data_IF_994646491811
#
_entry.id   IF_994646491811
#
_cell.length_a   1.000
_cell.length_b   1.000
_cell.length_c   1.000
_cell.angle_alpha   90.00
_cell.angle_beta   90.00
_cell.angle_gamma   90.00
#
_symmetry.space_group_name_H-M   'P 1'
#
loop_
_entity.id
_entity.type
_entity.pdbx_description
1 polymer ?
#
# COMPACT_ATOMS: atom_id res chain seq x y z
N UNK A 1 72.00 105.60 -176.73
CA UNK A 1 73.58 105.83 -177.02
C UNK A 1 73.76 104.49 -177.60
N UNK A 2 74.42 104.31 -178.53
CA UNK A 2 75.02 105.53 -179.56
C UNK A 2 74.88 104.60 -181.27
N UNK A 3 74.06 104.97 -182.36
CA UNK A 3 74.64 105.32 -184.02
C UNK A 3 74.41 104.05 -185.05
N UNK A 4 74.12 103.95 -185.61
CA UNK A 4 73.72 105.14 -186.68
C UNK A 4 72.53 105.25 -187.87
N UNK A 5 72.80 106.71 -188.32
CA UNK A 5 71.63 107.11 -189.05
C UNK A 5 71.79 106.95 -190.25
N UNK A 6 69.95 106.81 -191.10
CA UNK A 6 70.01 107.09 -192.28
C UNK A 6 68.57 107.51 -192.51
N UNK A 7 68.13 108.51 -193.36
CA UNK A 7 66.78 109.23 -194.23
C UNK A 7 65.46 108.83 -194.01
N UNK A 8 64.59 109.83 -193.95
CA UNK A 8 63.67 109.99 -194.02
C UNK A 8 62.36 109.54 -194.61
N UNK A 9 63.14 108.63 -195.66
CA UNK A 9 62.52 107.83 -196.79
C UNK A 9 61.85 106.34 -196.88
N UNK A 10 62.74 105.93 -195.59
CA UNK A 10 62.58 104.21 -195.99
C UNK A 10 61.58 103.78 -195.27
N UNK A 11 60.72 104.97 -194.22
CA UNK A 11 60.03 104.04 -193.30
C UNK A 11 58.19 103.67 -194.11
N UNK A 12 58.19 104.42 -194.58
CA UNK A 12 56.63 104.08 -195.07
C UNK A 12 57.00 103.07 -196.34
N UNK A 13 57.65 102.96 -196.96
CA UNK A 13 58.02 101.72 -197.87
C UNK A 13 58.42 100.18 -197.03
N UNK A 14 58.74 100.07 -196.03
CA UNK A 14 58.71 99.16 -194.69
C UNK A 14 56.88 98.60 -194.50
N UNK A 15 56.65 100.01 -193.98
CA UNK A 15 55.30 99.94 -193.41
C UNK A 15 54.37 99.58 -194.41
N UNK A 16 54.41 99.64 -195.55
CA UNK A 16 53.72 99.68 -196.92
C UNK A 16 53.68 97.83 -197.62
N UNK A 17 55.32 97.82 -197.19
CA UNK A 17 55.58 96.13 -197.75
C UNK A 17 55.18 95.49 -196.58
N UNK A 18 55.32 95.30 -194.84
CA UNK A 18 54.17 94.84 -194.18
C UNK A 18 52.98 94.81 -194.73
N UNK A 19 52.34 95.77 -194.98
CA UNK A 19 51.19 95.74 -195.32
C UNK A 19 50.67 94.86 -196.76
N UNK A 20 51.68 94.86 -197.58
CA UNK A 20 51.75 93.45 -198.63
C UNK A 20 51.71 92.52 -198.91
N UNK A 21 52.50 92.36 -197.43
CA UNK A 21 52.87 90.72 -196.79
C UNK A 21 51.28 90.53 -195.93
N UNK A 22 50.95 91.32 -194.94
CA UNK A 22 49.92 90.56 -194.82
C UNK A 22 48.69 90.57 -195.77
N UNK A 23 48.62 91.51 -196.20
CA UNK A 23 47.69 91.24 -197.33
C UNK A 23 48.02 89.63 -198.30
N UNK A 24 49.23 90.07 -198.37
CA UNK A 24 49.53 88.20 -199.23
C UNK A 24 49.32 87.11 -198.22
N UNK A 25 49.54 87.29 -197.17
CA UNK A 25 49.16 86.00 -196.75
C UNK A 25 47.81 85.97 -195.87
N UNK A 26 46.78 86.68 -196.18
CA UNK A 26 45.46 86.82 -196.06
C UNK A 26 45.02 86.62 -197.19
N UNK A 27 45.36 87.00 -198.13
CA UNK A 27 44.74 86.38 -200.07
C UNK A 27 45.44 84.68 -200.21
N UNK A 28 46.73 84.11 -199.62
CA UNK A 28 46.42 82.48 -199.39
C UNK A 28 45.95 81.91 -198.42
N UNK A 29 45.41 82.68 -197.57
CA UNK A 29 44.02 82.15 -196.66
C UNK A 29 42.99 82.22 -197.27
N UNK A 30 42.39 83.11 -197.69
CA UNK A 30 40.91 83.17 -198.42
C UNK A 30 40.90 82.96 -199.88
N UNK A 31 41.88 82.47 -200.93
CA UNK A 31 41.63 81.77 -202.21
C UNK A 31 41.77 80.15 -201.81
N UNK A 32 42.63 79.72 -201.05
CA UNK A 32 42.05 78.46 -200.43
C UNK A 32 41.05 78.00 -200.15
N UNK A 33 39.88 76.89 -200.63
CA UNK A 33 38.88 76.57 -200.70
C UNK A 33 38.75 75.52 -199.27
N UNK A 34 39.68 74.93 -199.39
CA UNK A 34 39.86 73.69 -198.25
C UNK A 34 40.11 74.53 -196.71
N UNK A 35 41.03 75.63 -196.45
CA UNK A 35 41.74 76.34 -195.44
C UNK A 35 40.56 77.39 -195.05
N UNK A 36 39.86 78.20 -196.13
CA UNK A 36 38.48 78.81 -195.64
C UNK A 36 37.39 77.95 -194.90
N UNK A 37 37.19 76.60 -195.03
CA UNK A 37 35.99 76.16 -194.66
C UNK A 37 36.61 75.14 -193.12
N UNK A 38 37.89 75.01 -193.42
CA UNK A 38 38.31 73.99 -192.75
C UNK A 38 39.85 74.31 -192.13
N UNK A 39 39.68 75.55 -191.03
CA UNK A 39 41.42 75.69 -190.83
C UNK A 39 41.06 75.27 -189.34
N UNK A 40 41.60 74.58 -189.08
CA UNK A 40 41.61 73.85 -187.23
C UNK A 40 43.80 74.13 -186.49
N UNK A 41 43.99 74.55 -185.94
CA UNK A 41 45.14 74.96 -185.28
C UNK A 41 44.98 73.39 -184.70
N UNK A 42 45.86 72.48 -185.00
CA UNK A 42 45.72 71.10 -184.68
C UNK A 42 47.05 70.53 -183.37
N UNK A 43 47.56 71.73 -183.30
CA UNK A 43 48.79 71.81 -182.38
C UNK A 43 48.21 72.64 -180.82
N UNK A 44 47.49 74.00 -181.22
CA UNK A 44 46.59 74.08 -180.01
C UNK A 44 45.73 72.99 -179.60
N UNK A 45 44.79 72.66 -180.14
CA UNK A 45 43.75 71.72 -179.72
C UNK A 45 44.54 70.75 -179.13
N UNK A 46 45.69 70.05 -179.09
CA UNK A 46 46.31 69.23 -178.46
C UNK A 46 47.09 69.61 -177.23
N UNK A 47 47.53 70.77 -176.89
CA UNK A 47 47.73 71.28 -175.82
C UNK A 47 46.18 71.27 -174.64
N UNK A 48 45.14 72.04 -175.36
CA UNK A 48 44.12 72.21 -174.72
C UNK A 48 43.03 70.71 -174.19
N UNK A 49 43.53 69.83 -175.26
CA UNK A 49 43.08 68.54 -174.66
C UNK A 49 44.21 67.61 -173.46
N UNK A 50 45.62 68.31 -173.28
CA UNK A 50 46.59 67.73 -172.66
C UNK A 50 46.19 68.59 -170.86
N UNK A 51 46.23 69.69 -171.08
CA UNK A 51 45.58 70.59 -169.85
C UNK A 51 43.93 70.31 -169.82
N UNK A 52 43.09 69.76 -170.42
CA UNK A 52 41.66 69.21 -169.87
C UNK A 52 42.12 68.11 -169.01
N UNK A 53 42.69 67.26 -169.84
CA UNK A 53 43.31 65.60 -168.56
C UNK A 53 44.30 66.26 -167.62
N UNK A 54 44.67 66.89 -167.39
CA UNK A 54 45.58 67.37 -166.21
C UNK A 54 44.58 67.91 -165.00
N UNK A 55 43.81 68.78 -165.29
CA UNK A 55 42.39 69.29 -164.82
C UNK A 55 41.59 68.09 -164.26
N UNK A 56 41.10 67.26 -165.11
CA UNK A 56 40.09 65.81 -164.98
C UNK A 56 40.78 65.00 -164.46
N UNK A 57 42.23 64.87 -164.11
CA UNK A 57 43.03 64.33 -163.20
C UNK A 57 43.12 64.89 -161.59
N UNK A 58 43.44 65.80 -161.50
CA UNK A 58 43.58 66.87 -160.22
C UNK A 58 41.94 66.74 -159.51
N UNK A 59 41.29 66.81 -160.44
CA UNK A 59 39.69 66.52 -160.37
C UNK A 59 39.62 65.15 -159.08
N UNK A 60 39.61 64.01 -159.92
CA UNK A 60 39.55 62.87 -159.66
C UNK A 60 39.92 62.23 -158.39
N UNK A 61 41.38 63.41 -157.92
CA UNK A 61 42.11 63.11 -156.91
C UNK A 61 41.66 63.88 -155.86
N UNK A 62 41.03 65.01 -155.90
CA UNK A 62 40.36 66.10 -154.70
C UNK A 62 39.13 65.31 -154.60
N UNK A 63 38.05 64.51 -155.41
CA UNK A 63 36.76 63.82 -155.38
C UNK A 63 37.12 62.59 -154.22
N UNK A 64 38.07 61.55 -154.80
CA UNK A 64 38.59 60.60 -153.92
C UNK A 64 39.41 61.05 -152.46
N UNK A 65 39.56 62.12 -152.25
CA UNK A 65 40.07 62.66 -150.82
C UNK A 65 38.85 62.97 -150.26
N UNK A 66 38.11 63.63 -150.91
CA UNK A 66 36.11 63.86 -150.47
C UNK A 66 35.98 63.01 -149.97
N UNK A 67 35.69 61.47 -150.60
CA UNK A 67 34.94 60.87 -150.70
C UNK A 67 36.10 59.75 -149.08
N UNK A 68 36.80 59.94 -148.64
CA UNK A 68 37.89 59.28 -148.12
C UNK A 68 37.71 59.99 -146.42
N UNK A 69 37.63 61.26 -146.61
CA UNK A 69 36.99 61.77 -145.36
C UNK A 69 35.18 61.59 -145.04
N UNK A 70 34.59 61.87 -145.92
CA UNK A 70 33.40 61.77 -145.92
C UNK A 70 33.32 59.85 -145.30
N UNK A 71 33.65 59.05 -145.47
CA UNK A 71 34.00 58.10 -145.15
C UNK A 71 34.63 57.69 -143.72
N UNK A 72 35.44 58.19 -143.41
CA UNK A 72 35.58 58.76 -141.64
C UNK A 72 34.77 59.03 -141.17
N UNK A 73 34.30 60.58 -141.52
CA UNK A 73 33.57 61.31 -140.69
C UNK A 73 32.11 59.87 -140.96
N UNK A 74 31.37 59.18 -141.50
CA UNK A 74 30.82 58.25 -141.19
C UNK A 74 31.08 57.19 -140.45
N UNK A 75 32.35 56.49 -140.28
CA UNK A 75 32.25 55.72 -139.76
C UNK A 75 32.63 56.39 -137.84
N UNK A 76 32.98 57.39 -137.55
CA UNK A 76 32.58 58.20 -136.67
C UNK A 76 31.59 58.11 -135.50
N UNK A 77 30.55 59.23 -136.61
CA UNK A 77 29.23 59.22 -136.43
C UNK A 77 28.22 57.41 -136.16
N UNK A 78 28.73 56.41 -136.47
CA UNK A 78 28.16 55.05 -136.27
C UNK A 78 28.82 54.74 -134.98
N UNK A 79 30.17 55.03 -134.63
CA UNK A 79 30.75 55.00 -133.34
C UNK A 79 30.10 55.50 -132.15
N UNK A 80 30.10 56.51 -132.52
CA UNK A 80 29.14 57.60 -131.11
C UNK A 80 27.81 57.11 -131.13
N UNK A 81 26.94 57.13 -132.10
CA UNK A 81 25.34 56.67 -132.01
C UNK A 81 25.59 54.88 -131.67
N UNK A 82 26.29 54.21 -131.86
CA UNK A 82 26.76 52.88 -130.84
C UNK A 82 27.16 53.23 -129.21
N UNK A 83 27.38 54.44 -128.92
CA UNK A 83 28.04 54.16 -127.40
C UNK A 83 26.77 55.31 -126.76
N UNK A 84 26.79 55.90 -127.43
CA UNK A 84 24.69 56.78 -126.53
C UNK A 84 24.01 55.64 -126.70
N UNK A 85 23.69 54.95 -127.62
CA UNK A 85 22.20 53.64 -127.45
C UNK A 85 22.88 52.83 -126.35
N UNK A 86 24.15 52.12 -126.30
CA UNK A 86 24.69 51.65 -125.10
C UNK A 86 24.57 52.39 -123.64
N UNK A 87 24.92 53.56 -123.36
CA UNK A 87 25.03 54.11 -122.18
C UNK A 87 23.45 54.54 -122.08
N UNK A 88 22.32 55.09 -122.91
CA UNK A 88 21.01 55.35 -122.65
C UNK A 88 20.64 53.91 -122.04
N UNK A 89 21.16 52.95 -122.57
CA UNK A 89 20.05 51.51 -122.34
C UNK A 89 20.71 51.05 -121.06
N UNK A 90 21.75 51.08 -120.66
CA UNK A 90 22.84 50.83 -119.42
C UNK A 90 22.04 51.93 -118.44
N UNK A 91 21.57 52.74 -118.50
CA UNK A 91 21.34 54.08 -117.06
C UNK A 91 19.38 53.85 -117.52
N UNK A 92 18.76 53.31 -118.38
CA UNK A 92 17.72 52.75 -118.15
C UNK A 92 17.25 51.37 -117.34
N UNK A 93 18.42 50.78 -117.85
CA UNK A 93 18.62 49.25 -117.10
C UNK A 93 18.72 49.41 -115.42
N UNK A 94 19.68 50.50 -115.22
CA UNK A 94 20.20 50.85 -113.65
C UNK A 94 18.86 51.48 -112.98
N UNK A 95 17.87 52.52 -113.85
CA UNK A 95 17.18 53.31 -112.99
C UNK A 95 16.05 52.17 -112.63
N UNK A 96 15.56 51.16 -113.70
CA UNK A 96 14.87 50.06 -113.63
C UNK A 96 15.15 48.78 -112.22
N UNK A 97 16.45 48.69 -112.15
CA UNK A 97 16.90 48.23 -110.88
C UNK A 97 16.74 49.18 -109.79
N UNK A 98 16.80 49.76 -109.33
CA UNK A 98 16.75 51.10 -108.72
C UNK A 98 14.82 51.06 -108.43
N UNK A 99 14.52 51.18 -108.89
CA UNK A 99 13.06 51.70 -108.85
C UNK A 99 12.58 50.03 -108.18
N UNK A 100 12.88 49.07 -108.80
CA UNK A 100 12.61 47.82 -108.14
C UNK A 100 13.49 47.46 -107.03
N UNK A 101 14.46 47.99 -106.44
CA UNK A 101 14.68 47.95 -105.18
C UNK A 101 14.31 48.15 -104.12
N UNK A 102 13.64 49.56 -104.32
CA UNK A 102 13.30 50.40 -103.72
C UNK A 102 11.43 49.74 -103.44
N UNK A 103 10.84 49.62 -104.47
CA UNK A 103 9.62 49.06 -104.03
C UNK A 103 8.76 47.70 -103.77
N UNK A 104 10.52 46.89 -103.83
CA UNK A 104 10.10 45.61 -103.24
C UNK A 104 10.54 45.52 -101.99
N UNK A 105 10.98 46.75 -101.11
CA UNK A 105 11.53 46.36 -99.81
C UNK A 105 10.42 45.93 -99.01
N UNK A 106 11.22 44.74 -98.26
CA UNK A 106 10.32 43.71 -97.97
C UNK A 106 9.43 44.10 -96.19
N UNK A 107 10.13 45.09 -95.68
CA UNK A 107 9.79 46.01 -94.65
C UNK A 107 8.34 46.92 -95.01
N UNK A 108 8.36 47.09 -96.27
CA UNK A 108 7.40 48.11 -96.36
C UNK A 108 6.13 47.61 -97.31
N UNK A 109 6.08 46.39 -96.82
CA UNK A 109 4.69 45.43 -97.37
C UNK A 109 3.94 45.50 -96.53
N UNK A 110 2.31 46.19 -96.87
CA UNK A 110 1.46 45.74 -96.31
C UNK A 110 1.16 44.54 -94.86
N UNK A 111 1.68 43.28 -95.57
CA UNK A 111 1.93 41.90 -94.62
C UNK A 111 3.45 42.07 -94.28
N UNK A 112 4.31 43.40 -93.93
CA UNK A 112 5.33 43.20 -93.66
C UNK A 112 5.16 42.55 -91.43
N UNK A 113 4.16 43.37 -91.53
CA UNK A 113 3.87 42.87 -89.68
C UNK A 113 3.35 41.44 -89.58
N UNK A 114 2.86 40.74 -90.54
CA UNK A 114 2.46 39.25 -90.64
C UNK A 114 3.20 38.39 -90.98
N UNK A 115 4.32 38.91 -91.42
CA UNK A 115 5.43 37.99 -91.98
C UNK A 115 6.49 38.33 -91.25
N UNK A 116 6.12 39.34 -89.68
CA UNK A 116 7.14 38.44 -88.96
C UNK A 116 7.72 37.67 -88.00
N UNK A 117 8.27 37.28 -87.20
CA UNK A 117 8.86 36.72 -86.20
C UNK A 117 7.43 36.55 -85.42
N UNK A 118 7.20 35.23 -84.99
CA UNK A 118 6.81 35.14 -83.39
C UNK A 118 7.35 35.24 -81.88
N UNK A 119 8.70 34.92 -82.53
CA UNK A 119 9.74 35.74 -81.78
C UNK A 119 10.01 37.32 -81.33
N UNK A 120 9.94 38.01 -82.38
CA UNK A 120 9.80 39.17 -82.45
C UNK A 120 8.45 39.82 -81.65
N UNK A 121 7.60 38.97 -80.79
CA UNK A 121 6.56 39.33 -80.11
C UNK A 121 6.68 39.31 -78.27
N UNK A 122 6.41 40.50 -77.93
CA UNK A 122 6.52 40.69 -76.42
C UNK A 122 6.02 39.33 -75.55
N UNK A 123 6.41 38.50 -74.58
CA UNK A 123 5.58 37.32 -73.68
C UNK A 123 4.32 37.62 -73.34
N UNK A 124 3.37 36.98 -73.26
CA UNK A 124 2.09 37.69 -72.93
C UNK A 124 2.06 37.44 -71.25
N UNK A 125 1.51 38.84 -70.68
CA UNK A 125 1.11 39.23 -70.00
C UNK A 125 -0.08 38.71 -69.57
N UNK A 126 -0.71 37.72 -68.97
CA UNK A 126 -1.36 36.81 -68.36
C UNK A 126 -2.39 37.27 -67.44
N UNK A 127 -2.12 38.46 -66.57
CA UNK A 127 -2.27 38.90 -65.69
C UNK A 127 -3.26 40.80 -66.21
N UNK A 128 -2.60 41.17 -67.38
CA UNK A 128 -3.32 41.94 -67.86
C UNK A 128 -4.45 41.80 -68.64
N UNK A 129 -4.25 40.47 -69.23
CA UNK A 129 -5.51 39.97 -69.77
C UNK A 129 -6.35 39.86 -69.49
N UNK A 130 -7.80 40.44 -69.90
CA UNK A 130 -9.40 40.51 -69.81
C UNK A 130 -9.74 38.99 -69.42
N UNK A 131 -10.93 38.49 -69.06
CA UNK A 131 -11.93 37.69 -69.00
C UNK A 131 -12.34 36.84 -70.17
N UNK A 132 -12.48 37.98 -70.92
CA UNK A 132 -13.07 37.59 -72.59
C UNK A 132 -11.77 36.61 -73.20
N UNK A 133 -10.53 36.98 -73.35
CA UNK A 133 -9.53 36.47 -73.52
C UNK A 133 -9.50 34.83 -73.66
N UNK A 134 -9.78 34.39 -72.29
CA UNK A 134 -10.20 33.28 -72.23
C UNK A 134 -8.02 32.59 -71.85
N UNK A 135 -7.42 33.46 -71.39
CA UNK A 135 -5.85 33.42 -71.25
C UNK A 135 -5.45 33.03 -69.56
N UNK A 136 -6.29 33.61 -68.55
CA UNK A 136 -7.11 33.97 -67.03
C UNK A 136 -7.99 33.06 -66.66
N UNK A 137 -7.39 31.82 -65.67
CA UNK A 137 -9.09 31.06 -65.11
C UNK A 137 -8.05 31.36 -63.53
N UNK A 138 -9.08 31.53 -62.90
CA UNK A 138 -9.08 31.91 -61.47
C UNK A 138 -8.96 30.59 -60.81
N UNK A 139 -9.88 29.40 -61.24
CA UNK A 139 -9.42 28.29 -60.85
C UNK A 139 -8.04 27.36 -60.36
N UNK A 140 -7.62 27.96 -61.56
CA UNK A 140 -5.61 27.50 -61.69
C UNK A 140 -4.57 27.73 -60.14
N UNK A 141 -5.21 28.88 -59.20
CA UNK A 141 -4.44 28.96 -57.80
C UNK A 141 -3.30 28.42 -58.07
N UNK A 142 -2.71 29.32 -59.03
CA UNK A 142 -1.43 29.89 -58.74
C UNK A 142 -0.35 29.99 -57.51
N UNK A 143 -1.42 30.08 -56.07
CA UNK A 143 -0.79 30.50 -54.93
C UNK A 143 -0.90 28.79 -54.05
N UNK A 144 -1.44 27.69 -54.75
CA UNK A 144 -2.00 25.94 -54.33
C UNK A 144 -0.88 25.60 -53.35
N UNK A 145 0.83 26.03 -53.75
CA UNK A 145 1.77 25.54 -52.97
C UNK A 145 1.66 25.81 -51.62
N UNK A 146 1.85 27.54 -51.66
CA UNK A 146 1.86 28.35 -50.45
C UNK A 146 0.69 27.98 -49.51
N UNK A 147 -0.39 28.16 -49.55
CA UNK A 147 -1.20 27.53 -49.69
C UNK A 147 -1.80 26.40 -48.62
N UNK A 148 -1.09 25.20 -49.34
CA UNK A 148 -0.87 24.23 -48.67
C UNK A 148 0.62 24.25 -47.49
N UNK A 149 1.42 25.14 -47.78
CA UNK A 149 2.46 25.05 -46.88
C UNK A 149 2.01 26.08 -45.35
N UNK A 150 0.96 26.82 -45.90
CA UNK A 150 0.27 27.60 -44.39
C UNK A 150 -0.57 26.65 -43.71
N UNK A 151 -1.26 25.98 -44.42
CA UNK A 151 -2.15 24.87 -43.95
C UNK A 151 -1.53 24.08 -43.20
N UNK A 152 -0.60 23.16 -44.00
CA UNK A 152 0.02 22.19 -42.93
C UNK A 152 1.19 22.96 -41.73
N UNK A 153 1.68 24.34 -41.61
CA UNK A 153 2.53 25.19 -40.40
C UNK A 153 1.03 24.99 -39.42
N UNK A 154 -0.44 25.77 -39.69
CA UNK A 154 -1.73 25.63 -38.75
C UNK A 154 -1.57 24.17 -38.38
N UNK A 155 -2.03 23.18 -39.48
CA UNK A 155 -2.02 21.97 -38.18
C UNK A 155 -0.86 21.27 -37.72
N UNK A 156 0.40 21.42 -38.21
CA UNK A 156 1.70 21.05 -37.08
C UNK A 156 1.18 22.17 -35.85
N UNK A 157 1.31 23.56 -35.84
CA UNK A 157 1.00 24.27 -34.57
C UNK A 157 0.12 23.70 -33.77
N UNK A 158 -1.18 23.35 -34.05
CA UNK A 158 -2.46 23.10 -33.33
C UNK A 158 -2.19 21.83 -32.97
N UNK A 159 -1.58 20.80 -33.81
CA UNK A 159 -1.55 19.53 -32.88
C UNK A 159 0.07 19.52 -31.95
N UNK A 160 1.30 20.20 -31.92
CA UNK A 160 1.58 20.80 -30.86
C UNK A 160 1.11 21.45 -29.82
N UNK A 161 0.07 21.89 -29.96
CA UNK A 161 -0.23 22.79 -28.69
C UNK A 161 -1.83 22.00 -27.96
N UNK A 162 -2.43 20.76 -29.01
CA UNK A 162 -2.95 20.30 -28.21
C UNK A 162 -1.97 19.11 -27.96
N UNK A 163 -0.86 18.30 -28.24
CA UNK A 163 -0.11 17.46 -27.14
C UNK A 163 0.65 17.81 -25.85
N UNK A 164 1.10 19.70 -26.19
CA UNK A 164 1.23 20.28 -24.98
C UNK A 164 0.22 20.25 -24.10
N UNK A 165 -0.84 20.84 -24.34
CA UNK A 165 -2.25 20.93 -23.62
C UNK A 165 -2.54 19.20 -22.37
N UNK A 166 -2.45 18.08 -23.37
CA UNK A 166 -2.42 16.75 -23.54
C UNK A 166 -1.25 16.35 -22.13
N UNK A 167 -0.29 16.41 -22.46
CA UNK A 167 0.89 16.10 -21.46
C UNK A 167 1.02 17.06 -20.05
N UNK A 168 0.51 18.13 -19.96
CA UNK A 168 0.38 18.79 -18.91
C UNK A 168 -1.19 18.95 -18.30
N UNK A 169 -1.87 18.33 -18.99
CA UNK A 169 -3.34 17.38 -18.16
C UNK A 169 -2.54 16.16 -17.66
N UNK A 170 -1.90 15.61 -18.58
CA UNK A 170 -1.17 14.03 -17.68
C UNK A 170 -0.17 14.28 -16.57
N UNK A 171 0.12 14.82 -16.81
CA UNK A 171 0.88 15.44 -15.49
C UNK A 171 0.56 16.60 -14.31
N UNK A 172 -0.48 16.91 -14.37
CA UNK A 172 -1.62 17.16 -13.75
C UNK A 172 -2.41 16.25 -12.62
N UNK A 173 -2.55 15.19 -13.73
CA UNK A 173 -3.27 14.21 -12.82
C UNK A 173 -2.48 13.22 -12.60
N UNK A 174 -1.36 13.17 -12.88
CA UNK A 174 0.06 12.32 -11.96
C UNK A 174 0.24 12.52 -10.47
N UNK A 175 0.43 14.01 -10.75
CA UNK A 175 0.77 14.54 -9.56
C UNK A 175 -0.89 14.45 -8.34
N UNK A 176 -1.40 14.84 -9.21
CA UNK A 176 -2.76 14.87 -8.19
C UNK A 176 -3.19 13.11 -7.44
N UNK A 177 -2.50 12.14 -8.53
CA UNK A 177 -2.53 10.60 -7.84
C UNK A 177 -1.28 10.59 -7.13
N UNK A 178 -0.43 11.32 -7.11
CA UNK A 178 1.00 11.15 -6.16
C UNK A 178 0.00 11.70 -4.81
N UNK A 179 -0.58 12.87 -4.96
CA UNK A 179 -0.72 13.94 -3.49
C UNK A 179 -1.86 12.96 -2.70
N UNK A 180 -2.79 12.57 -3.78
CA UNK A 180 -3.59 11.63 -3.36
C UNK A 180 -3.10 10.29 -2.66
N UNK A 181 -2.13 9.62 -3.18
CA UNK A 181 -1.82 8.41 -2.41
C UNK A 181 -0.72 9.26 -1.28
N UNK A 182 -0.29 9.77 -1.00
CA UNK A 182 0.43 10.37 0.25
C UNK A 182 -0.07 10.64 1.20
N UNK A 183 -1.41 11.03 1.19
CA UNK A 183 -2.30 11.65 2.10
C UNK A 183 -2.75 10.53 2.32
N UNK A 184 -3.48 9.36 1.37
CA UNK A 184 -3.91 7.54 2.15
C UNK A 184 -2.84 7.08 2.69
N UNK A 185 -1.58 7.44 2.30
CA UNK A 185 -0.09 6.67 3.23
C UNK A 185 0.02 6.89 4.61
N UNK A 186 -0.77 8.40 4.59
CA UNK A 186 -0.44 9.16 5.99
C UNK A 186 -1.88 8.91 6.69
N UNK A 187 -2.75 8.92 6.50
CA UNK A 187 -3.75 8.38 7.00
C UNK A 187 -3.88 6.74 7.54
N UNK A 188 -2.73 6.02 6.60
CA UNK A 188 -2.84 4.78 7.48
C UNK A 188 -1.89 4.69 8.01
N UNK A 189 -0.48 5.58 7.76
CA UNK A 189 -0.03 5.70 9.57
C UNK A 189 -0.61 6.10 10.46
N UNK A 190 -1.78 7.38 10.33
CA UNK A 190 -2.33 7.83 11.71
C UNK A 190 -3.22 6.52 12.26
N UNK A 191 -3.97 5.83 11.14
CA UNK A 191 -4.94 4.06 11.75
C UNK A 191 -3.90 3.17 12.47
N UNK A 192 -3.16 3.22 12.06
CA UNK A 192 -1.85 2.13 12.72
C UNK A 192 -1.30 2.83 14.33
N UNK A 193 -0.62 3.98 14.10
CA UNK A 193 -0.72 4.75 15.25
C UNK A 193 -1.91 4.68 16.21
N UNK A 194 -2.93 4.98 15.94
CA UNK A 194 -3.82 4.82 16.62
C UNK A 194 -4.59 3.39 17.33
N UNK A 195 -4.20 2.65 16.42
CA UNK A 195 -4.29 1.60 16.84
C UNK A 195 -3.23 0.28 18.36
N UNK A 196 -2.20 0.79 17.57
CA UNK A 196 -0.98 1.09 18.49
C UNK A 196 -1.24 1.10 19.82
N UNK A 197 -1.73 2.69 19.75
CA UNK A 197 -2.02 2.89 21.17
C UNK A 197 -3.13 2.79 22.03
N UNK A 198 -4.40 2.50 20.90
CA UNK A 198 -5.66 1.52 21.68
C UNK A 198 -4.89 0.31 22.21
N UNK A 199 -4.16 -0.66 21.67
CA UNK A 199 -3.46 -2.11 22.40
C UNK A 199 -2.96 -1.26 23.63
N UNK A 200 -2.03 -0.57 23.73
CA UNK A 200 -1.42 0.01 24.89
C UNK A 200 -2.28 0.06 25.81
N UNK A 201 -3.32 1.04 25.80
CA UNK A 201 -3.91 1.01 26.91
C UNK A 201 -4.72 0.42 27.09
N UNK A 202 -5.00 -0.87 26.28
CA UNK A 202 -5.81 -2.05 26.52
C UNK A 202 -5.25 -2.81 27.49
N UNK A 203 -4.20 -3.12 27.07
CA UNK A 203 -2.90 -3.95 27.68
C UNK A 203 -2.76 -3.13 28.94
N UNK A 204 -2.43 -2.30 29.39
CA UNK A 204 -2.00 -1.39 30.27
C UNK A 204 -3.47 -1.50 31.82
N UNK A 205 -5.08 -1.04 30.75
CA UNK A 205 -6.03 -1.57 31.68
C UNK A 205 -5.93 -2.98 32.23
N UNK A 206 -6.19 -4.02 31.46
CA UNK A 206 -6.09 -5.43 31.74
C UNK A 206 -4.92 -6.10 33.29
N UNK A 207 -3.98 -5.18 32.71
CA UNK A 207 -2.94 -5.22 33.89
C UNK A 207 -3.29 -4.34 35.18
N UNK A 208 -3.73 -3.48 35.21
CA UNK A 208 -4.15 -2.87 36.13
C UNK A 208 -5.41 -3.35 37.00
N UNK A 209 -6.53 -3.83 36.48
CA UNK A 209 -7.64 -5.11 36.76
C UNK A 209 -6.70 -6.27 37.25
N UNK A 210 -5.81 -6.88 36.61
CA UNK A 210 -5.02 -7.79 37.28
C UNK A 210 -4.78 -7.62 38.77
N UNK A 211 -3.94 -6.71 38.56
CA UNK A 211 -3.19 -6.36 39.47
C UNK A 211 -4.29 -5.91 41.24
N UNK A 212 -5.67 -5.70 40.85
CA UNK A 212 -6.42 -5.23 41.47
C UNK A 212 -6.94 -6.46 41.71
N UNK A 213 -7.40 -7.31 40.93
CA UNK A 213 -8.02 -8.65 41.37
C UNK A 213 -6.70 -9.62 42.38
N UNK A 214 -5.87 -9.19 41.82
CA UNK A 214 -4.50 -10.30 42.90
C UNK A 214 -4.36 -9.46 44.34
N UNK A 215 -4.82 -8.35 44.28
CA UNK A 215 -4.57 -7.48 45.96
C UNK A 215 -6.48 -7.93 46.40
N UNK A 216 -7.22 -7.71 45.72
CA UNK A 216 -8.59 -7.78 46.43
C UNK A 216 -8.44 -9.90 46.84
N UNK A 217 -7.94 -10.32 46.06
CA UNK A 217 -7.95 -11.64 45.89
C UNK A 217 -6.49 -12.25 47.62
N UNK A 218 -5.70 -11.54 47.95
CA UNK A 218 -4.97 -11.43 49.10
C UNK A 218 -5.49 -10.43 50.86
N UNK A 219 -6.34 -9.91 50.26
CA UNK A 219 -7.40 -9.19 50.98
C UNK A 219 -8.14 -10.34 51.59
N UNK A 220 -9.19 -10.84 50.78
CA UNK A 220 -9.95 -11.67 50.94
C UNK A 220 -9.39 -13.34 51.81
N UNK A 221 -8.11 -13.49 51.58
CA UNK A 221 -7.23 -15.14 51.89
C UNK A 221 -7.18 -14.41 53.26
N UNK A 222 -6.54 -13.38 53.74
CA UNK A 222 -6.12 -12.11 54.77
C UNK A 222 -7.07 -12.18 55.90
N UNK A 223 -8.26 -11.75 55.28
CA UNK A 223 -9.60 -11.64 56.15
C UNK A 223 -10.41 -13.12 56.21
N UNK A 224 -10.38 -14.11 55.61
CA UNK A 224 -10.52 -15.87 55.77
C UNK A 224 -9.67 -16.16 57.09
N UNK A 225 -8.51 -15.79 56.70
CA UNK A 225 -7.45 -16.37 58.01
C UNK A 225 -7.98 -15.66 59.51
N UNK A 226 -8.13 -14.22 59.33
CA UNK A 226 -8.81 -13.82 60.91
C UNK A 226 -10.19 -14.55 60.86
N UNK A 227 -10.71 -14.46 60.54
CA UNK A 227 -11.90 -15.14 60.52
C UNK A 227 -11.70 -16.38 61.22
N UNK A 228 -10.95 -17.07 60.45
CA UNK A 228 -10.70 -18.61 61.16
C UNK A 228 -10.40 -18.18 62.33
N UNK A 229 -9.45 -17.67 62.67
CA UNK A 229 -8.23 -17.17 63.62
C UNK A 229 -9.52 -16.90 64.81
N UNK A 230 -10.42 -16.01 64.85
CA UNK A 230 -11.09 -15.86 65.35
C UNK A 230 -12.47 -16.69 65.96
N UNK A 231 -12.79 -17.29 64.91
CA UNK A 231 -13.78 -18.98 65.21
C UNK A 231 -12.84 -19.48 65.99
N UNK A 232 -11.72 -19.78 65.99
CA UNK A 232 -10.96 -20.62 66.66
C UNK A 232 -10.67 -20.32 68.31
N UNK A 233 -10.21 -19.08 68.51
CA UNK A 233 -10.37 -18.14 69.48
C UNK A 233 -11.60 -18.30 69.96
N UNK A 234 -13.02 -18.35 69.58
CA UNK A 234 -14.06 -18.32 70.30
C UNK A 234 -14.38 -19.84 70.77
N UNK A 235 -14.06 -20.81 69.84
CA UNK A 235 -14.68 -22.11 70.17
C UNK A 235 -13.53 -22.68 71.11
N UNK A 236 -12.20 -21.43 71.22
CA UNK A 236 -11.13 -22.62 72.50
C UNK A 236 -12.44 -21.91 73.83
N UNK A 237 -12.56 -20.63 73.80
CA UNK A 237 -12.99 -19.76 74.88
C UNK A 237 -14.33 -20.67 75.80
N UNK A 238 -15.43 -21.16 74.65
CA UNK A 238 -16.31 -21.81 74.34
C UNK A 238 -16.26 -23.29 75.51
N UNK A 239 -14.86 -24.04 74.70
CA UNK A 239 -14.84 -24.98 75.58
C UNK A 239 -13.88 -24.74 77.00
N UNK A 240 -13.48 -23.55 77.07
CA UNK A 240 -12.58 -23.31 78.22
C UNK A 240 -13.99 -23.07 79.46
N UNK A 241 -14.68 -22.32 78.93
CA UNK A 241 -15.87 -22.16 79.92
C UNK A 241 -16.90 -23.10 79.99
N UNK A 242 -17.16 -24.07 79.00
CA UNK A 242 -17.89 -25.38 79.25
C UNK A 242 -17.11 -26.30 80.11
N UNK A 243 -15.84 -26.40 80.20
CA UNK A 243 -15.16 -27.25 80.92
C UNK A 243 -15.00 -26.82 82.26
N UNK A 244 -14.71 -25.70 82.36
CA UNK A 244 -14.84 -24.36 84.04
C UNK A 244 -16.30 -24.52 84.57
N UNK A 245 -17.15 -24.44 83.48
CA UNK A 245 -19.26 -24.67 83.59
C UNK A 245 -19.07 -25.72 85.04
N UNK A 246 -19.54 -25.33 86.10
CA UNK A 246 -20.21 -25.67 87.19
C UNK A 246 -20.73 -27.19 86.86
N UNK A 247 -21.72 -26.64 86.03
CA UNK A 247 -22.49 -28.04 85.16
C UNK A 247 -21.64 -29.40 85.13
N UNK A 248 -20.50 -29.11 84.24
CA UNK A 248 -19.74 -30.34 83.61
C UNK A 248 -18.39 -30.93 84.46
N UNK A 249 -18.29 -29.66 85.68
CA UNK A 249 -17.71 -29.99 86.74
C UNK A 249 -17.93 -30.52 88.18
N UNK A 250 -18.99 -30.66 88.12
CA UNK A 250 -20.50 -31.30 88.95
C UNK A 250 -19.99 -30.26 90.01
N UNK A 251 -19.66 -29.13 90.30
CA UNK A 251 -19.39 -28.65 91.25
C UNK A 251 -20.59 -28.43 92.43
N UNK A 252 -20.00 -29.41 94.22
CA UNK A 252 -21.11 -29.41 95.22
C UNK A 252 -21.28 -28.01 95.41
N UNK A 253 -20.17 -27.22 95.74
CA UNK A 253 -20.75 -25.93 95.88
C UNK A 253 -21.58 -25.19 95.53
N UNK A 254 -22.58 -25.42 93.99
CA UNK A 254 -23.84 -25.06 93.58
C UNK A 254 -24.98 -25.72 94.82
N UNK A 255 -25.18 -26.37 95.63
CA UNK A 255 -25.87 -26.56 96.70
C UNK A 255 -25.92 -26.18 97.78
N UNK A 256 -24.84 -25.43 98.09
CA UNK A 256 -24.40 -24.16 99.25
C UNK A 256 -25.77 -23.30 99.11
N UNK A 257 -25.94 -22.78 100.31
CA UNK A 257 -26.68 -21.76 100.13
C UNK A 257 -26.06 -20.90 101.28
N UNK A 258 -26.24 -19.58 101.14
CA UNK A 258 -25.78 -18.72 102.28
C UNK A 258 -26.38 -18.83 103.71
N UNK A 259 -27.24 -19.97 103.78
CA UNK A 259 -28.09 -19.76 104.98
C UNK A 259 -27.21 -20.99 105.58
N UNK A 260 -26.52 -21.50 106.29
CA UNK A 260 -25.19 -22.50 106.74
C UNK A 260 -26.61 -23.76 107.95
N UNK A 261 -26.34 -24.53 107.56
CA UNK A 261 -27.37 -25.80 107.21
C UNK A 261 -28.77 -26.49 106.79
N UNK A 262 -28.48 -25.33 105.39
CA UNK A 262 -29.53 -25.71 104.42
C UNK A 262 -28.79 -25.85 102.81
N UNK A 263 -29.73 -26.94 102.34
CA UNK A 263 -28.53 -26.76 101.13
C UNK A 263 -29.53 -27.05 99.83
N UNK A 264 -29.34 -26.63 98.69
CA UNK A 264 -30.37 -26.47 97.78
C UNK A 264 -31.15 -27.90 97.06
N UNK A 265 -32.06 -28.15 97.69
CA UNK A 265 -33.11 -29.59 97.51
C UNK A 265 -32.34 -30.22 95.78
N UNK A 266 -32.46 -29.05 94.57
CA UNK A 266 -32.36 -29.46 92.99
C UNK A 266 -30.91 -29.78 92.67
N UNK A 267 -30.01 -29.21 93.44
CA UNK A 267 -28.35 -29.45 93.06
C UNK A 267 -27.74 -30.36 94.43
N UNK A 268 -28.48 -30.90 94.99
CA UNK A 268 -28.30 -32.05 96.07
C UNK A 268 -27.30 -33.32 95.58
N UNK A 269 -26.10 -33.22 95.90
CA UNK A 269 -25.12 -34.56 94.68
C UNK A 269 -24.89 -35.23 95.83
N UNK A 270 -25.33 -35.50 96.78
CA UNK A 270 -25.13 -36.53 98.38
C UNK A 270 -23.99 -35.74 99.37
N UNK A 271 -23.56 -36.57 100.01
CA UNK A 271 -22.53 -36.14 101.29
C UNK A 271 -21.17 -35.55 100.94
N UNK A 272 -20.34 -34.79 101.72
CA UNK A 272 -18.68 -34.16 101.32
C UNK A 272 -18.02 -35.38 101.77
N UNK A 273 -17.33 -35.46 101.08
CA UNK A 273 -16.13 -36.74 101.38
C UNK A 273 -15.94 -36.58 103.05
N UNK A 274 -15.72 -35.55 103.33
CA UNK A 274 -15.77 -34.76 104.99
C UNK A 274 -16.87 -35.22 105.94
N UNK A 275 -18.42 -35.34 105.58
CA UNK A 275 -19.11 -35.80 106.30
C UNK A 275 -19.34 -37.19 106.05
N UNK A 276 -19.09 -37.72 104.94
CA UNK A 276 -19.19 -39.20 104.90
C UNK A 276 -17.70 -40.01 105.83
N UNK A 277 -16.83 -39.42 105.49
CA UNK A 277 -15.93 -39.93 106.85
C UNK A 277 -16.32 -39.45 108.29
N UNK A 278 -17.00 -38.43 108.53
CA UNK A 278 -17.53 -38.15 109.84
C UNK A 278 -18.52 -39.51 110.53
N UNK A 279 -19.15 -39.61 109.31
CA UNK A 279 -20.02 -41.02 109.64
C UNK A 279 -19.47 -42.17 109.65
N UNK A 280 -18.64 -42.76 108.67
CA UNK A 280 -17.88 -43.57 109.00
C UNK A 280 -17.16 -44.03 110.57
N UNK A 281 -16.55 -42.92 110.81
CA UNK A 281 -15.90 -42.65 112.42
C UNK A 281 -16.87 -42.58 113.15
N UNK A 282 -17.82 -42.26 113.23
CA UNK A 282 -19.19 -42.16 114.14
C UNK A 282 -19.63 -44.09 114.22
N UNK A 283 -20.09 -44.44 113.27
CA UNK A 283 -20.23 -46.21 113.34
C UNK A 283 -18.99 -46.80 113.71
N UNK A 284 -17.87 -46.44 114.07
CA UNK A 284 -16.88 -47.11 114.36
C UNK A 284 -16.35 -47.11 115.98
N UNK A 285 -17.65 -45.50 116.04
CA UNK A 285 -17.42 -45.60 117.63
C UNK A 285 -18.20 -46.14 118.00
N UNK A 286 -19.53 -46.44 117.17
CA UNK A 286 -20.94 -46.79 117.60
C UNK A 286 -20.80 -48.47 117.61
N UNK A 287 -19.83 -49.00 116.87
CA UNK A 287 -19.39 -50.42 117.24
C UNK A 287 -18.44 -50.56 118.13
N UNK A 288 -16.94 -49.98 118.13
CA UNK A 288 -16.68 -50.02 119.66
C UNK A 288 -17.52 -50.09 120.69
N UNK A 289 -18.25 -49.11 121.15
CA UNK A 289 -19.13 -48.59 122.01
C UNK A 289 -20.06 -49.96 122.38
N UNK A 290 -20.66 -50.57 121.02
CA UNK A 290 -21.38 -51.87 121.57
C UNK A 290 -20.91 -53.21 121.66
N UNK A 291 -19.47 -52.74 121.72
CA UNK A 291 -18.36 -54.24 121.67
C UNK A 291 -18.12 -54.08 122.78
N UNK A 292 -17.96 -52.77 123.80
CA UNK A 292 -17.59 -52.76 125.19
C UNK A 292 -18.36 -53.30 126.14
N UNK A 293 -19.65 -52.93 125.54
CA UNK A 293 -21.24 -52.92 126.14
C UNK A 293 -21.79 -54.29 125.94
N UNK A 294 -21.02 -55.07 125.11
CA UNK A 294 -21.08 -57.08 124.65
C UNK A 294 -20.21 -57.43 125.85
N UNK A 295 -19.09 -56.53 126.00
CA UNK A 295 -18.15 -57.50 127.43
C UNK A 295 -18.16 -56.93 128.44
N UNK A 296 -18.96 -55.78 128.96
CA UNK A 296 -19.28 -55.74 130.44
C UNK A 296 -20.67 -56.32 130.33
N UNK A 297 -21.30 -56.89 129.37
CA UNK A 297 -22.48 -57.26 129.88
C UNK A 297 -22.28 -58.92 129.87
N UNK A 298 -20.92 -59.49 129.59
CA UNK A 298 -20.26 -61.00 129.41
C UNK A 298 -19.50 -60.89 130.89
N UNK A 299 -18.85 -59.92 131.07
CA UNK A 299 -18.20 -59.69 132.93
C UNK A 299 -19.29 -59.88 133.90
N UNK A 300 -20.44 -59.05 133.38
CA UNK A 300 -21.56 -59.55 134.93
C UNK A 300 -22.15 -60.93 134.82
N UNK A 301 -22.70 -61.45 133.30
CA UNK A 301 -23.07 -62.98 133.30
C UNK A 301 -21.86 -63.55 133.87
N UNK A 302 -20.25 -63.41 134.08
CA UNK A 302 -19.57 -64.34 134.71
C UNK A 302 -20.03 -63.94 136.34
N UNK A 303 -19.85 -62.49 136.52
CA UNK A 303 -19.78 -62.59 137.91
C UNK A 303 -21.27 -63.57 138.48
N UNK A 304 -22.23 -63.68 137.71
CA UNK A 304 -23.46 -63.90 137.85
C UNK A 304 -23.68 -65.45 138.43
N UNK A 305 -23.22 -65.99 137.53
CA UNK A 305 -22.73 -67.18 137.08
C UNK A 305 -21.57 -67.75 138.50
N UNK A 306 -20.59 -67.25 138.82
CA UNK A 306 -19.93 -67.17 139.93
C UNK A 306 -21.22 -67.27 141.04
N UNK A 307 -21.79 -65.89 141.25
CA UNK A 307 -22.14 -66.07 142.31
C UNK A 307 -23.24 -67.20 142.84
N UNK A 308 -23.90 -68.01 141.67
CA UNK A 308 -24.65 -68.82 141.47
C UNK A 308 -23.97 -69.77 141.81
N UNK A 309 -22.90 -70.20 141.81
CA UNK A 309 -21.87 -71.40 141.96
C UNK A 309 -21.89 -71.30 143.18
N UNK A 310 -21.13 -70.03 143.69
CA UNK A 310 -20.87 -70.01 145.37
C UNK A 310 -22.24 -70.38 146.31
N UNK A 311 -23.42 -69.62 145.75
CA UNK A 311 -24.61 -70.04 146.71
C UNK A 311 -25.29 -71.49 145.84
N UNK A 312 -25.00 -71.95 145.08
CA UNK A 312 -24.91 -73.75 144.53
C UNK A 312 -24.18 -74.25 146.02
N UNK A 313 -22.80 -74.06 146.03
CA UNK A 313 -21.81 -74.59 146.71
C UNK A 313 -22.19 -74.30 148.32
N UNK A 314 -23.03 -73.23 149.07
CA UNK A 314 -23.48 -73.02 150.19
C UNK A 314 -24.66 -73.95 150.57
N UNK A 315 -25.98 -74.01 149.56
CA UNK A 315 -27.34 -74.80 149.63
C UNK A 315 -26.18 -76.17 149.47
N UNK A 316 -25.44 -76.97 148.41
CA UNK A 316 -24.76 -78.68 148.81
C UNK A 316 -23.98 -78.49 150.39
N UNK A 317 -23.54 -77.69 151.05
CA UNK A 317 -22.93 -77.65 152.08
C UNK A 317 -23.83 -77.71 153.55
N UNK A 318 -25.03 -76.77 153.09
CA UNK A 318 -26.16 -76.79 153.88
C UNK A 318 -27.20 -78.58 153.77
N UNK A 319 -27.28 -78.61 152.56
CA UNK A 319 -28.31 -80.07 152.57
C UNK A 319 -26.95 -81.25 153.10
N UNK A 320 -26.15 -81.14 153.04
CA UNK A 320 -24.71 -82.12 153.31
C UNK A 320 -24.77 -82.00 155.18
N UNK A 321 -24.88 -80.96 155.76
CA UNK A 321 -24.92 -80.92 157.19
C UNK A 321 -26.66 -81.26 158.04
N UNK A 322 -27.69 -80.92 156.26
CA UNK A 322 -28.68 -81.38 157.03
C UNK A 322 -28.75 -82.82 157.16
N UNK A 323 -28.10 -83.51 156.50
CA UNK A 323 -28.40 -84.95 156.18
C UNK A 323 -27.64 -85.81 157.01
N UNK A 324 -26.45 -85.28 157.60
CA UNK A 324 -25.54 -85.54 158.29
C UNK A 324 -26.53 -84.96 160.13
N UNK A 325 -27.40 -84.26 160.06
CA UNK A 325 -27.98 -84.24 161.58
C UNK A 325 -29.22 -85.06 160.98
N UNK A 326 -29.52 -85.59 160.15
CA UNK A 326 -31.08 -86.63 160.40
C UNK A 326 -30.13 -87.79 160.03
N UNK A 327 -28.76 -88.24 159.56
CA UNK A 327 -27.94 -89.76 159.99
C UNK A 327 -28.12 -89.78 161.51
N UNK A 328 -27.83 -88.92 162.16
CA UNK A 328 -27.35 -88.28 163.48
C UNK A 328 -28.38 -88.86 164.10
N UNK A 329 -29.59 -87.72 164.25
CA UNK A 329 -30.75 -88.51 164.81
C UNK A 329 -31.25 -89.75 164.28
N UNK A 330 -31.19 -89.96 163.67
CA UNK A 330 -31.62 -91.93 162.98
C UNK A 330 -30.68 -92.67 163.72
N UNK A 331 -29.66 -92.52 163.79
CA UNK A 331 -28.77 -93.14 164.99
C UNK A 331 -28.89 -93.17 166.42
N UNK A 332 -29.17 -91.85 166.89
CA UNK A 332 -29.69 -92.11 168.16
C UNK A 332 -31.16 -92.65 168.60
N UNK A 333 -31.95 -92.72 167.45
CA UNK A 333 -33.28 -93.38 167.65
C UNK A 333 -33.01 -94.44 167.45
N UNK A 334 -32.11 -95.20 166.87
CA UNK A 334 -32.18 -96.57 166.74
C UNK A 334 -31.25 -97.30 168.37
N UNK A 335 -30.46 -96.39 168.31
CA UNK A 335 -29.63 -96.85 170.24
C UNK A 335 -30.51 -96.81 171.13
N UNK A 336 -32.04 -95.39 171.07
CA UNK A 336 -32.75 -95.49 172.31
C UNK A 336 -33.55 -97.21 171.95
N UNK A 337 -34.15 -97.52 170.41
CA UNK A 337 -34.55 -98.64 170.32
C UNK A 337 -33.95 -99.67 171.10
N UNK A 338 -32.74 -99.94 170.51
CA UNK A 338 -31.98 -101.19 171.12
C UNK A 338 -32.13 -101.44 172.64
N UNK A 339 -31.70 -99.89 173.37
CA UNK A 339 -32.16 -100.20 174.92
C UNK A 339 -33.17 -100.47 175.69
N UNK A 340 -34.38 -100.01 174.70
CA UNK A 340 -35.94 -100.18 174.87
C UNK A 340 -35.94 -101.30 174.50
N UNK A 341 -35.02 -102.41 173.10
CA UNK A 341 -35.53 -103.77 173.43
C UNK A 341 -34.77 -104.70 174.00
N UNK A 342 -33.83 -104.16 174.86
CA UNK A 342 -32.93 -104.80 175.97
C UNK A 342 -33.80 -104.92 177.39
N UNK A 343 -34.43 -103.47 177.36
CA UNK A 343 -35.53 -103.41 178.76
C UNK A 343 -37.09 -104.45 178.59
N UNK A 344 -37.41 -104.53 177.30
CA UNK A 344 -38.28 -105.61 177.16
C UNK A 344 -37.90 -106.75 177.17
N UNK A 345 -36.72 -107.36 176.70
CA UNK A 345 -36.13 -108.36 177.30
C UNK A 345 -35.97 -108.74 178.47
N UNK A 346 -35.78 -107.66 179.26
CA UNK A 346 -35.23 -108.13 180.95
C UNK A 346 -36.62 -107.82 181.55
N UNK A 347 -37.89 -107.24 180.80
CA UNK A 347 -39.16 -107.53 181.73
C UNK A 347 -39.96 -108.95 181.30
N UNK A 348 -39.70 -108.97 180.21
CA UNK A 348 -40.52 -110.86 179.62
C UNK A 348 -39.65 -111.82 180.80
N UNK A 349 -38.18 -111.69 180.72
CA UNK A 349 -37.46 -112.32 181.62
C UNK A 349 -38.09 -112.86 183.05
N UNK A 350 -38.18 -111.29 183.81
CA UNK A 350 -38.49 -111.28 185.24
C UNK A 350 -40.26 -111.37 185.12
N UNK A 351 -40.56 -111.38 183.92
CA UNK A 351 -42.29 -111.97 184.03
C UNK A 351 -42.23 -113.89 183.78
N UNK A 352 -41.20 -113.72 183.49
CA UNK A 352 -41.15 -115.20 183.22
C UNK A 352 -40.78 -116.15 184.56
N UNK A 353 -39.88 -115.47 185.21
CA UNK A 353 -39.84 -115.86 186.63
C UNK A 353 -40.71 -115.72 187.43
N UNK A 354 -41.98 -114.87 187.24
CA UNK A 354 -43.00 -114.61 188.03
C UNK A 354 -44.06 -115.25 187.56
N UNK A 355 -44.34 -115.63 186.60
CA UNK A 355 -45.55 -117.24 186.47
C UNK A 355 -45.32 -118.31 186.45
N UNK A 356 -43.76 -118.73 187.18
CA UNK A 356 -43.43 -119.91 187.79
C UNK A 356 -43.85 -120.15 189.23
N UNK A 357 -44.72 -120.35 189.45
CA UNK A 357 -45.36 -120.54 190.70
C UNK A 357 -44.16 -121.27 191.71
N UNK A 358 -43.42 -120.64 192.89
CA UNK A 358 -43.11 -122.00 193.94
C UNK A 358 -43.72 -122.41 194.53
N UNK A 359 -43.79 -123.67 194.98
CA UNK A 359 -45.04 -124.70 196.14
C UNK A 359 -43.72 -124.53 197.15
N UNK A 360 -44.25 -123.46 197.99
CA UNK A 360 -43.18 -123.94 199.45
C UNK A 360 -43.74 -124.75 200.79
N UNK A 361 -42.32 -125.00 201.18
CA UNK A 361 -42.62 -126.40 201.98
C UNK A 361 -43.33 -126.47 202.82
N UNK A 362 -44.47 -125.18 203.77
CA UNK A 362 -45.05 -125.84 204.34
C UNK A 362 -46.40 -126.51 203.74
N UNK A 363 -46.73 -126.24 202.14
CA UNK A 363 -47.57 -127.01 201.52
C UNK A 363 -48.39 -128.27 201.70
N UNK A 364 -46.84 -129.34 202.05
CA UNK A 364 -46.87 -130.44 202.24
C UNK A 364 -47.35 -131.18 203.57
N UNK A 365 -47.43 -129.96 204.52
CA UNK A 365 -47.51 -130.38 206.15
C UNK A 365 -48.92 -130.69 206.05
N UNK A 366 -50.07 -129.94 205.42
CA UNK A 366 -51.25 -129.84 205.55
C UNK A 366 -51.84 -131.13 205.15
N UNK A 367 -50.95 -131.94 204.36
CA UNK A 367 -51.51 -133.30 203.95
C UNK A 367 -51.05 -134.61 205.53
N UNK A 368 -51.97 -135.10 205.71
CA UNK A 368 -51.75 -136.68 206.63
C UNK A 368 -51.20 -136.63 207.90
N UNK A 369 -51.88 -135.06 208.71
CA UNK A 369 -51.97 -134.71 210.19
C UNK A 369 -53.08 -135.40 210.99
N UNK A 370 -53.72 -136.51 209.82
CA UNK A 370 -54.94 -136.44 210.58
C UNK A 370 -55.22 -138.23 209.90
N UNK A 371 -55.13 -139.01 210.32
CA UNK A 371 -54.98 -140.15 210.51
C UNK A 371 -55.53 -140.63 212.30
N UNK A 372 -55.88 -141.37 212.91
CA UNK A 372 -56.28 -142.97 212.93
C UNK A 372 -54.66 -143.78 213.31
#
# INVERSE_FOLDING_TARGET
MVLPGVNGEDVDVRRAEARRARDQERVKKLHDGRLRNIGADIVGVKNQIAEKQQLAQQQAVEDDKQFQEQEDLRRYLIRVEAEETLARRDEAAKLRRDWAAQSLSRHERKEADIARSIKDQPPLNVDACNISSAQKFDGEDRGRHERHRLQAAQCRDWTQLQLQERQQRAQAEADDARAYADTMAHVSRLQHEAETDYEREKTKQALEVRRFNEALAAQQRHDGLRAKARTHDMDQSEICATLTSALVSENPLQAKLDVGHRVRVDHWKGLSPEEAKAVVLSNERLLAANQAKRDADKEAEMEEARRQEQLRRQMAEYEHDAEKRRVYHTLEVQQTLKRQAEEAKERERRQKDLSQGKIEKGFFNSFGTSFR
#
